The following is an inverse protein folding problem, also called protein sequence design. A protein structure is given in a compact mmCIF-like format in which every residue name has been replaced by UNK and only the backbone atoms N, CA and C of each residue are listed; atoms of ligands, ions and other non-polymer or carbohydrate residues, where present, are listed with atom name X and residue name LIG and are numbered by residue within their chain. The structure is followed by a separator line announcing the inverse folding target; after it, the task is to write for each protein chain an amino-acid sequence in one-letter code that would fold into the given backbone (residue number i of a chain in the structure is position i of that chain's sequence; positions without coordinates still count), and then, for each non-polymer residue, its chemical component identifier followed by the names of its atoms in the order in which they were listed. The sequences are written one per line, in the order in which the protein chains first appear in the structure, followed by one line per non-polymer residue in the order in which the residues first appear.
data_IF_581097594803
#
_entry.id   IF_581097594803
#
_cell.length_a   1.000
_cell.length_b   1.000
_cell.length_c   1.000
_cell.angle_alpha   90.00
_cell.angle_beta   90.00
_cell.angle_gamma   90.00
#
_symmetry.space_group_name_H-M   'P 1'
#
loop_
_entity.id
_entity.type
_entity.pdbx_description
1 polymer ?
#
# COMPACT_ATOMS: atom_id res chain seq x y z
N UNK A 1 10.21 1.32 13.34
CA UNK A 1 9.27 -0.03 13.19
C UNK A 1 10.87 -1.46 13.11
N UNK A 2 10.44 -1.21 13.95
CA UNK A 2 11.73 -2.71 13.88
C UNK A 2 10.83 -3.88 13.20
N UNK A 3 11.78 -5.10 12.83
CA UNK A 3 11.58 -6.01 12.54
C UNK A 3 10.07 -7.09 13.00
N UNK A 4 10.64 -7.13 13.91
CA UNK A 4 9.74 -8.03 15.09
C UNK A 4 8.46 -7.11 15.73
N UNK A 5 8.21 -5.73 14.88
CA UNK A 5 7.31 -5.21 15.20
C UNK A 5 6.72 -5.47 14.11
N UNK A 6 7.23 -5.70 12.92
CA UNK A 6 6.31 -5.59 11.78
C UNK A 6 5.47 -6.88 11.53
N UNK A 7 6.03 -8.15 12.24
CA UNK A 7 5.88 -9.37 12.56
C UNK A 7 4.13 -9.62 13.17
N UNK A 8 4.57 -8.79 14.64
CA UNK A 8 3.54 -8.76 15.42
C UNK A 8 2.49 -7.90 14.49
N UNK A 9 2.63 -6.70 14.16
CA UNK A 9 1.37 -5.93 13.43
C UNK A 9 0.81 -6.72 12.84
N UNK A 10 1.27 -7.40 11.61
CA UNK A 10 0.42 -8.75 10.71
C UNK A 10 -0.35 -9.23 11.48
N UNK A 11 0.53 -10.01 12.46
CA UNK A 11 -0.20 -10.81 13.24
C UNK A 11 -1.66 -10.34 14.11
N UNK A 12 -1.60 -9.32 14.14
CA UNK A 12 -2.70 -8.33 14.63
C UNK A 12 -3.72 -7.69 13.58
N UNK A 13 -3.13 -7.77 12.27
CA UNK A 13 -3.58 -7.84 11.31
C UNK A 13 -4.85 -9.18 10.86
N UNK A 14 -3.97 -9.85 10.96
CA UNK A 14 -4.91 -11.28 10.16
C UNK A 14 -5.84 -11.85 11.48
N UNK A 15 -5.79 -11.15 12.59
CA UNK A 15 -6.93 -11.24 13.88
C UNK A 15 -7.76 -9.76 13.57
N UNK A 16 -8.20 -9.37 12.56
CA UNK A 16 -9.02 -8.08 12.16
C UNK A 16 -8.81 -6.82 12.88
N UNK A 17 -7.13 -6.79 13.41
CA UNK A 17 -7.28 -5.01 14.31
C UNK A 17 -7.07 -4.21 13.05
N UNK A 18 -7.44 -3.20 13.11
CA UNK A 18 -7.04 -1.91 12.50
C UNK A 18 -5.80 -0.90 13.10
N UNK A 19 -5.04 -0.43 12.09
CA UNK A 19 -3.97 0.30 12.18
C UNK A 19 -3.60 1.01 13.50
N UNK A 20 -4.76 1.91 13.23
CA UNK A 20 -4.48 2.67 15.10
C UNK A 20 -4.44 1.39 16.18
N UNK A 21 -5.57 0.50 16.06
CA UNK A 21 -5.68 0.00 17.53
C UNK A 21 -3.74 -0.60 17.66
N UNK A 22 -3.62 -1.28 16.37
CA UNK A 22 -2.14 -1.77 16.90
C UNK A 22 -1.11 -0.51 17.03
N UNK A 23 -0.99 0.29 16.25
CA UNK A 23 0.08 1.56 16.56
C UNK A 23 0.12 2.05 18.57
N UNK A 24 -1.40 1.37 19.02
CA UNK A 24 -1.40 1.76 20.59
C UNK A 24 -0.62 0.84 20.82
N UNK A 25 -1.59 -0.76 20.84
CA UNK A 25 -0.66 -1.65 21.53
C UNK A 25 0.92 -1.78 21.40
N UNK A 26 1.39 -1.58 20.03
CA UNK A 26 2.43 -2.07 19.90
C UNK A 26 3.66 -0.74 20.17
N UNK A 27 2.95 0.80 20.72
CA UNK A 27 3.51 1.91 20.77
C UNK A 27 4.37 2.30 20.09
N UNK A 28 4.03 2.07 18.29
CA UNK A 28 4.58 2.11 17.68
C UNK A 28 4.05 3.65 16.53
N UNK A 29 4.66 4.25 15.89
CA UNK A 29 4.02 5.48 15.14
C UNK A 29 2.93 5.21 14.24
N UNK A 30 1.73 5.59 14.40
CA UNK A 30 0.69 5.10 13.42
C UNK A 30 0.89 5.50 11.69
N UNK A 31 1.86 6.20 11.38
CA UNK A 31 2.00 6.16 10.52
C UNK A 31 2.74 5.05 9.58
N UNK A 32 3.83 4.70 10.69
CA UNK A 32 4.71 3.49 10.10
C UNK A 32 3.25 2.18 10.05
N UNK A 33 2.54 2.23 10.72
CA UNK A 33 1.34 0.69 10.84
C UNK A 33 0.47 1.08 9.62
N UNK A 34 0.20 1.97 9.98
CA UNK A 34 -0.97 2.43 8.22
C UNK A 34 -0.42 2.39 7.17
N UNK A 35 1.04 2.65 6.81
CA UNK A 35 1.62 1.90 5.80
C UNK A 35 1.89 0.52 5.51
N UNK A 36 1.95 -0.14 6.93
CA UNK A 36 1.95 -1.55 6.69
C UNK A 36 0.75 -2.34 6.44
N UNK A 37 0.03 -1.99 6.98
CA UNK A 37 -1.81 -2.09 6.80
C UNK A 37 -2.07 -2.09 4.96
N UNK A 38 -1.80 -0.69 4.57
CA UNK A 38 -1.72 -0.89 3.48
C UNK A 38 -1.52 -1.90 2.27
N UNK A 39 -0.42 -2.32 2.43
CA UNK A 39 0.82 -3.08 1.98
C UNK A 39 -0.13 -4.43 2.29
N UNK A 40 -0.23 -5.29 3.68
CA UNK A 40 -1.26 -6.65 4.25
C UNK A 40 -2.13 -6.33 3.47
N UNK A 41 -3.10 -5.15 2.77
CA UNK A 41 -4.46 -5.54 2.13
C UNK A 41 -3.89 -5.97 1.01
N UNK A 42 -2.87 -5.87 0.38
CA UNK A 42 -2.76 -6.30 -0.81
C UNK A 42 -1.95 -7.59 -0.88
N UNK A 43 -0.90 -8.10 -0.24
CA UNK A 43 0.10 -8.89 -0.55
C UNK A 43 -0.09 -9.88 1.09
N UNK A 44 -1.04 -9.61 1.49
CA UNK A 44 -1.23 -10.73 3.10
C UNK A 44 -0.03 -10.29 3.96
N UNK A 45 0.58 -11.56 3.98
CA UNK A 45 1.83 -12.11 5.51
C UNK A 45 2.86 -11.47 4.11
N UNK A 46 2.64 -11.59 2.98
CA UNK A 46 4.52 -11.40 1.81
C UNK A 46 4.91 -9.52 2.08
N UNK A 47 3.80 -8.67 2.67
CA UNK A 47 3.99 -7.69 3.22
C UNK A 47 4.94 -7.29 3.94
N UNK A 48 5.42 -8.35 4.72
CA UNK A 48 7.08 -8.27 5.55
C UNK A 48 7.88 -8.53 4.51
N UNK A 49 7.70 -8.81 3.66
CA UNK A 49 8.92 -9.19 2.52
C UNK A 49 9.23 -7.60 2.24
N UNK A 50 10.66 -7.89 2.92
CA UNK A 50 11.68 -6.62 2.15
C UNK A 50 11.27 -5.83 0.77
N UNK A 51 10.56 -5.41 -0.01
CA UNK A 51 10.35 -4.84 -1.17
C UNK A 51 11.69 -3.45 -1.47
N UNK A 52 12.45 -3.79 -2.41
CA UNK A 52 13.00 -2.42 -2.56
C UNK A 52 12.67 -1.47 -2.33
N UNK A 53 12.85 -0.44 -0.72
CA UNK A 53 12.63 1.18 -0.29
C UNK A 53 12.34 1.84 -1.69
N UNK A 54 13.27 1.79 -2.69
CA UNK A 54 14.05 2.78 -3.54
C UNK A 54 13.63 2.43 -5.35
N UNK A 55 12.55 1.28 -5.30
CA UNK A 55 12.42 1.19 -6.58
C UNK A 55 11.98 2.33 -7.85
N UNK A 56 12.51 2.81 -8.66
CA UNK A 56 12.41 4.51 -9.36
C UNK A 56 11.38 3.28 -10.67
N UNK A 57 10.66 4.04 -10.84
CA UNK A 57 9.33 3.73 -11.75
C UNK A 57 9.44 4.59 -13.03
N UNK A 58 10.04 4.59 -14.56
CA UNK A 58 9.86 5.65 -15.20
C UNK A 58 8.84 6.10 -15.30
N UNK A 59 8.91 7.41 -16.27
CA UNK A 59 7.56 8.07 -16.45
C UNK A 59 6.63 7.36 -17.56
N UNK A 60 7.30 6.94 -18.33
CA UNK A 60 6.00 5.58 -19.34
C UNK A 60 5.64 4.64 -18.71
N UNK A 61 6.60 4.01 -17.74
CA UNK A 61 5.52 3.25 -16.32
C UNK A 61 4.56 3.46 -16.07
N UNK A 62 4.86 4.63 -15.26
CA UNK A 62 3.85 5.24 -14.64
C UNK A 62 2.53 5.71 -15.57
N UNK A 63 2.61 6.45 -16.44
CA UNK A 63 1.61 6.24 -17.09
C UNK A 63 1.04 5.73 -17.76
N UNK A 64 1.40 4.33 -18.10
CA UNK A 64 0.53 3.19 -18.72
C UNK A 64 -0.22 2.51 -17.54
N UNK A 65 0.08 2.57 -16.49
CA UNK A 65 -0.57 2.34 -14.96
C UNK A 65 -1.69 3.01 -14.49
N UNK A 66 -1.35 4.66 -15.06
CA UNK A 66 -2.45 5.31 -14.28
C UNK A 66 -3.71 5.61 -15.48
N UNK A 67 -3.16 5.34 -17.12
CA UNK A 67 -4.35 5.10 -18.33
C UNK A 67 -5.31 3.88 -17.95
N UNK A 68 -5.01 3.08 -17.19
CA UNK A 68 -5.28 1.75 -17.36
C UNK A 68 -6.88 1.97 -16.00
N UNK A 69 -6.87 3.34 -14.91
CA UNK A 69 -8.18 3.40 -14.56
C UNK A 69 -9.17 4.56 -15.08
N UNK A 70 -8.99 4.87 -15.78
CA UNK A 70 -10.26 5.58 -16.74
C UNK A 70 -10.52 4.39 -17.39
N UNK A 71 -10.03 3.29 -17.76
CA UNK A 71 -11.38 2.18 -18.41
C UNK A 71 -12.20 1.61 -17.60
N UNK A 72 -12.32 1.85 -16.16
CA UNK A 72 -13.62 1.39 -15.37
C UNK A 72 -12.78 0.09 -14.72
N UNK A 73 -12.36 -0.63 -15.28
CA UNK A 73 -11.95 -2.30 -14.84
C UNK A 73 -10.97 -1.88 -13.62
N UNK A 74 -10.34 -1.53 -13.22
CA UNK A 74 -9.19 -1.85 -12.28
C UNK A 74 -9.34 -0.69 -10.75
N UNK A 75 -9.58 -0.94 -9.85
CA UNK A 75 -9.00 -0.77 -8.71
C UNK A 75 -7.23 0.05 -8.56
N UNK A 76 -7.22 1.14 -7.60
CA UNK A 76 -5.45 1.16 -7.25
C UNK A 76 -5.32 0.04 -6.49
N UNK A 77 -5.77 -0.74 -5.71
CA UNK A 77 -5.27 -1.92 -5.17
C UNK A 77 -5.10 -2.86 -6.15
N UNK A 78 -5.90 -2.98 -7.15
CA UNK A 78 -5.72 -3.83 -8.07
C UNK A 78 -4.57 -3.56 -9.39
N UNK A 79 -4.17 -2.73 -9.41
CA UNK A 79 -2.99 -1.79 -10.57
C UNK A 79 -1.67 -2.56 -9.66
N UNK A 80 -2.13 -2.08 -8.55
CA UNK A 80 -0.68 -1.61 -7.12
C UNK A 80 -0.43 -3.63 -7.38
N UNK A 81 -1.32 -4.14 -7.20
CA UNK A 81 -0.80 -5.88 -7.37
C UNK A 81 -0.76 -6.28 -8.52
N UNK A 82 -1.30 -5.93 -9.86
CA UNK A 82 -0.92 -6.73 -11.14
C UNK A 82 0.42 -6.11 -11.25
N UNK A 83 0.76 -4.67 -11.43
CA UNK A 83 2.12 -4.19 -11.61
C UNK A 83 3.26 -4.25 -10.38
N UNK A 84 3.05 -5.16 -9.47
CA UNK A 84 4.00 -5.70 -8.04
C UNK A 84 4.40 -4.30 -7.64
N UNK A 85 3.53 -3.05 -7.55
CA UNK A 85 3.68 -1.98 -6.99
C UNK A 85 3.89 -2.13 -5.45
N UNK A 86 4.65 -1.57 -4.32
CA UNK A 86 4.80 -1.89 -3.40
C UNK A 86 4.01 -0.94 -2.30
N UNK A 87 3.07 -0.33 -3.06
CA UNK A 87 2.05 0.38 -1.70
C UNK A 87 1.14 0.83 -2.93
N UNK A 88 -0.40 0.96 -2.79
CA UNK A 88 -1.13 1.52 -3.42
C UNK A 88 -1.07 3.24 -3.15
N UNK A 89 -0.49 3.80 -2.30
CA UNK A 89 -0.57 5.30 -2.26
C UNK A 89 0.75 5.39 -3.20
N UNK A 90 1.28 5.03 -4.32
CA UNK A 90 2.36 5.10 -4.98
C UNK A 90 1.51 5.59 -6.11
N UNK A 91 0.43 4.57 -6.48
CA UNK A 91 -0.53 4.51 -7.69
C UNK A 91 -1.12 6.01 -7.39
N UNK A 92 -1.81 6.11 -6.46
CA UNK A 92 -2.52 7.37 -5.90
C UNK A 92 -1.73 8.06 -6.18
N UNK A 93 0.29 8.77 -6.10
CA UNK A 93 0.36 10.18 -6.24
C UNK A 93 0.67 9.98 -7.59
N UNK A 94 0.52 9.28 -8.59
CA UNK A 94 0.80 9.14 -10.20
C UNK A 94 -0.01 9.80 -10.84
N UNK A 95 -1.29 10.06 -10.04
CA UNK A 95 -2.71 10.35 -10.78
C UNK A 95 -2.53 11.71 -10.85
N UNK A 96 -3.35 12.64 -11.64
CA UNK A 96 -3.16 13.93 -12.13
C UNK A 96 -4.50 14.36 -11.10
N UNK A 97 -4.03 15.87 -10.29
CA UNK A 97 -4.44 16.07 -9.39
C UNK A 97 -6.67 16.03 -9.56
N UNK A 98 -6.74 16.50 -10.63
CA UNK A 98 -8.46 16.35 -10.93
C UNK A 98 -9.04 15.03 -11.34
N UNK A 99 -8.13 13.58 -10.87
CA UNK A 99 -8.72 12.47 -11.35
C UNK A 99 -8.95 12.03 -9.37
N UNK A 100 -8.35 12.35 -8.66
CA UNK A 100 -7.84 11.75 -7.06
C UNK A 100 -9.68 12.49 -6.72
N UNK A 101 -10.28 12.91 -7.13
CA UNK A 101 -11.68 12.60 -6.69
C UNK A 101 -12.91 11.68 -6.84
N UNK A 102 -12.43 11.03 -7.93
CA UNK A 102 -13.51 9.36 -8.65
C UNK A 102 -12.85 8.54 -7.55
N UNK A 103 -12.12 8.32 -6.79
CA UNK A 103 -11.21 6.92 -6.33
C UNK A 103 -11.46 6.84 -4.54
N UNK A 104 -12.60 7.54 -4.31
CA UNK A 104 -12.75 7.06 -2.54
C UNK A 104 -14.19 6.51 -3.05
#
# INVERSE_FOLDING_TARGET
MSADQRVLAVDLFERGFWYRTVSSRLGVRVRAVKALEERFKIWGRAALDSKPTKQVYSFEFKLAVVQQIPEGESTIPDLAHLHMISSPTLVRRWLPPHTQLRAQ
#
